data_IF_285336630237
#
_entry.id   IF_285336630237
#
_cell.length_a   1.000
_cell.length_b   1.000
_cell.length_c   1.000
_cell.angle_alpha   90.00
_cell.angle_beta   90.00
_cell.angle_gamma   90.00
#
_symmetry.space_group_name_H-M   'P 1'
#
loop_
_entity.id
_entity.type
_entity.pdbx_description
1 polymer ?
#
# COMPACT_ATOMS: atom_id res chain seq x y z
N UNK A 1 -15.72 -29.44 5.92
CA UNK A 1 -14.65 -29.04 6.54
C UNK A 1 -13.77 -28.34 5.25
N UNK A 2 -13.79 -27.04 5.60
CA UNK A 2 -12.75 -26.37 4.14
C UNK A 2 -11.50 -26.85 4.44
N UNK A 3 -10.84 -26.71 3.32
CA UNK A 3 -9.49 -26.92 3.41
C UNK A 3 -8.40 -26.15 2.91
N UNK A 4 -9.23 -25.08 2.17
CA UNK A 4 -8.37 -24.11 1.13
C UNK A 4 -9.20 -22.71 1.89
N UNK A 5 -8.50 -21.68 1.99
CA UNK A 5 -9.04 -20.10 2.01
C UNK A 5 -8.32 -19.76 0.90
N UNK A 6 -8.85 -18.42 0.23
CA UNK A 6 -8.56 -17.53 -0.23
C UNK A 6 -7.93 -16.54 0.41
N UNK A 7 -6.90 -15.61 0.24
CA UNK A 7 -6.86 -14.51 0.70
C UNK A 7 -6.52 -13.08 -0.06
N UNK A 8 -6.85 -12.14 0.29
CA UNK A 8 -6.95 -10.96 -0.49
C UNK A 8 -5.36 -10.16 -0.21
N UNK A 9 -4.70 -10.79 0.11
CA UNK A 9 -3.17 -10.46 0.70
C UNK A 9 -2.51 -10.07 -0.37
N UNK A 10 -1.49 -8.64 -0.35
CA UNK A 10 -0.81 -8.77 -1.12
C UNK A 10 -1.17 -7.96 -2.45
N UNK A 11 -2.52 -7.30 -2.13
CA UNK A 11 -3.55 -6.58 -3.47
C UNK A 11 -2.69 -5.03 -3.40
N UNK A 12 -2.89 -4.73 -2.01
CA UNK A 12 -2.37 -2.87 -1.92
C UNK A 12 -0.82 -3.04 -1.81
N UNK A 13 0.07 -4.07 -2.03
CA UNK A 13 1.71 -3.59 -2.19
C UNK A 13 1.73 -3.61 -4.00
N UNK A 14 1.02 -4.54 -4.24
CA UNK A 14 1.22 -4.44 -6.08
C UNK A 14 0.45 -3.60 -6.70
N UNK A 15 -0.98 -3.06 -6.11
CA UNK A 15 -1.74 -2.63 -6.98
C UNK A 15 -2.07 -1.02 -6.39
N UNK A 16 -1.02 -0.52 -5.28
CA UNK A 16 -1.16 0.74 -4.93
C UNK A 16 -2.26 0.86 -4.56
N UNK A 17 -2.49 0.29 -2.85
CA UNK A 17 -3.72 0.56 -1.74
C UNK A 17 -3.58 1.38 -1.08
N UNK A 18 -2.41 1.75 -0.34
CA UNK A 18 -2.12 2.56 1.14
C UNK A 18 -1.94 4.04 0.73
N UNK A 19 -2.58 4.84 2.04
CA UNK A 19 -2.44 6.18 1.81
C UNK A 19 -1.19 6.75 1.67
N UNK A 20 0.05 6.42 2.17
CA UNK A 20 1.03 6.91 1.68
C UNK A 20 1.16 6.81 -0.19
N UNK A 21 0.80 5.36 -0.14
CA UNK A 21 0.96 5.59 -2.02
C UNK A 21 0.35 6.71 -2.64
N UNK A 22 -0.83 6.92 -1.94
CA UNK A 22 -1.39 8.40 -2.74
C UNK A 22 -0.56 9.30 -2.61
N UNK A 23 -0.01 9.66 -1.56
CA UNK A 23 0.80 11.10 -1.51
C UNK A 23 2.19 10.77 -1.74
N UNK A 24 2.50 9.66 -2.22
CA UNK A 24 3.94 9.02 -2.55
C UNK A 24 3.67 9.64 -4.90
N UNK A 25 2.35 9.60 -4.72
CA UNK A 25 1.87 9.47 -6.01
C UNK A 25 1.93 11.10 -6.87
N UNK A 26 1.16 11.76 -5.56
CA UNK A 26 0.93 13.32 -5.49
C UNK A 26 2.70 13.92 -6.16
N UNK A 27 3.67 13.40 -5.32
CA UNK A 27 5.00 13.92 -5.73
C UNK A 27 5.71 13.38 -6.57
N UNK A 28 5.21 12.05 -7.32
CA UNK A 28 5.76 11.96 -8.50
C UNK A 28 5.42 13.01 -9.78
N UNK A 29 3.98 12.85 -9.74
CA UNK A 29 3.29 14.07 -10.70
C UNK A 29 3.33 15.35 -10.56
N UNK A 30 4.18 16.13 -9.65
CA UNK A 30 4.40 17.30 -9.04
C UNK A 30 4.38 18.00 -10.25
N UNK A 31 5.60 17.56 -11.04
CA UNK A 31 5.90 18.56 -12.40
C UNK A 31 5.06 18.45 -13.70
N UNK A 32 3.85 18.13 -13.38
CA UNK A 32 2.58 18.34 -13.88
C UNK A 32 1.47 18.74 -13.34
N UNK A 33 1.71 20.07 -13.52
CA UNK A 33 0.36 21.00 -12.60
C UNK A 33 -0.76 20.66 -13.04
N UNK A 34 -1.68 20.12 -14.36
CA UNK A 34 -2.66 19.87 -14.54
C UNK A 34 -3.05 18.13 -14.03
N UNK A 35 -2.10 17.49 -14.13
CA UNK A 35 -2.74 16.00 -13.48
C UNK A 35 -2.11 15.75 -11.86
N UNK A 36 -1.35 16.84 -11.37
CA UNK A 36 -1.17 17.10 -9.68
C UNK A 36 -2.04 17.72 -9.44
N UNK A 37 -3.04 19.20 -9.75
CA UNK A 37 -4.06 19.49 -9.37
C UNK A 37 -5.23 18.50 -9.35
N UNK A 38 -5.16 17.85 -10.44
CA UNK A 38 -6.87 16.77 -10.88
C UNK A 38 -6.76 15.66 -9.77
N UNK A 39 -5.65 15.11 -9.57
CA UNK A 39 -5.22 14.00 -8.60
C UNK A 39 -5.58 14.55 -6.67
N UNK A 40 -4.95 15.76 -6.86
CA UNK A 40 -4.48 16.96 -5.36
C UNK A 40 -6.09 17.06 -4.98
N UNK A 41 -6.85 17.56 -5.91
CA UNK A 41 -8.40 17.91 -5.56
C UNK A 41 -9.25 16.22 -5.50
N UNK A 42 -9.23 15.30 -5.91
CA UNK A 42 -9.91 13.90 -5.86
C UNK A 42 -9.29 13.57 -4.65
N UNK A 43 -8.25 13.74 -4.36
CA UNK A 43 -7.58 13.29 -3.09
C UNK A 43 -8.60 14.12 -1.68
N UNK A 44 -8.86 15.75 -1.62
CA UNK A 44 -9.33 16.44 -0.62
C UNK A 44 -10.78 15.99 -0.68
N UNK A 45 -11.16 15.65 -1.79
CA UNK A 45 -12.68 15.34 -1.73
C UNK A 45 -13.28 14.25 -1.76
N UNK A 46 -12.09 13.16 -1.69
CA UNK A 46 -12.86 11.73 -1.43
C UNK A 46 -12.01 10.99 -0.18
N UNK A 47 -10.58 11.33 -0.38
CA UNK A 47 -9.75 10.72 0.84
C UNK A 47 -9.41 11.28 2.00
N UNK A 48 -9.19 12.47 1.72
CA UNK A 48 -8.79 13.30 3.22
C UNK A 48 -9.91 13.32 3.91
N UNK A 49 -11.39 13.18 4.29
CA UNK A 49 -12.07 13.01 4.93
C UNK A 49 -11.81 11.41 5.90
N UNK A 50 -11.59 10.60 5.10
CA UNK A 50 -11.32 9.66 6.00
C UNK A 50 -10.03 9.10 6.55
N UNK A 51 -9.38 9.41 6.40
CA UNK A 51 -7.84 9.81 7.05
C UNK A 51 -7.96 9.96 8.29
N UNK A 52 -7.71 8.75 9.12
CA UNK A 52 -7.64 8.87 10.86
C UNK A 52 -6.01 9.41 11.15
N UNK A 53 -5.19 9.19 10.48
CA UNK A 53 -3.88 8.89 10.78
C UNK A 53 -3.50 10.24 10.20
N UNK A 54 -2.89 11.43 11.46
CA UNK A 54 -3.02 12.78 10.79
C UNK A 54 -1.74 12.90 9.82
N UNK A 55 -0.45 12.40 9.71
CA UNK A 55 0.07 12.33 9.36
C UNK A 55 0.40 11.93 7.53
N UNK A 56 -1.29 11.68 6.98
CA UNK A 56 -1.51 11.02 6.11
C UNK A 56 -2.23 12.07 5.55
N UNK A 57 -2.33 13.08 6.41
CA UNK A 57 -3.10 14.41 5.72
C UNK A 57 -2.77 15.33 5.66
N UNK A 58 -1.24 15.65 5.52
CA UNK A 58 -0.72 16.55 4.86
C UNK A 58 -0.10 15.68 3.42
N UNK A 59 -0.67 16.71 2.20
CA UNK A 59 -0.08 15.65 0.95
C UNK A 59 1.15 16.19 0.24
N UNK A 60 1.68 17.69 0.86
CA UNK A 60 3.15 17.48 0.82
C UNK A 60 4.33 16.72 1.73
N UNK A 61 3.74 15.92 2.34
CA UNK A 61 4.48 15.09 3.37
C UNK A 61 5.88 14.45 2.51
N UNK A 62 5.78 13.83 1.28
CA UNK A 62 7.11 13.92 0.55
C UNK A 62 7.52 14.54 -0.27
N UNK A 63 7.47 16.15 -0.47
CA UNK A 63 7.77 16.89 -0.69
C UNK A 63 8.97 17.93 0.22
N UNK A 64 8.79 17.42 1.14
CA UNK A 64 10.03 17.88 2.16
C UNK A 64 10.89 16.97 2.57
N UNK A 65 10.62 15.27 2.60
CA UNK A 65 11.68 14.85 2.96
C UNK A 65 10.43 13.18 2.32
N UNK A 66 11.59 12.86 1.57
CA UNK A 66 11.49 11.65 0.59
C UNK A 66 11.30 10.24 1.57
N UNK A 67 12.14 9.99 2.53
CA UNK A 67 12.18 9.31 3.15
C UNK A 67 11.57 9.56 4.52
N UNK A 68 10.43 10.17 4.58
CA UNK A 68 9.63 10.27 5.66
C UNK A 68 9.15 8.74 5.83
N UNK A 69 9.14 8.39 7.84
CA UNK A 69 8.94 7.21 8.19
C UNK A 69 8.08 7.28 9.22
N UNK A 70 8.11 8.28 9.68
CA UNK A 70 7.62 8.53 11.22
C UNK A 70 6.31 8.39 11.59
N UNK A 71 5.61 8.02 10.61
CA UNK A 71 3.89 7.33 10.92
C UNK A 71 3.88 6.20 11.00
N UNK A 72 4.97 5.47 11.07
CA UNK A 72 5.17 3.86 11.18
C UNK A 72 5.42 3.88 12.70
N UNK A 73 6.53 4.89 12.85
CA UNK A 73 6.61 4.65 14.53
C UNK A 73 6.26 5.11 15.53
N UNK A 74 5.51 6.26 15.23
CA UNK A 74 4.46 7.07 16.36
C UNK A 74 3.42 6.81 17.28
N UNK A 75 3.05 5.40 16.75
CA UNK A 75 2.57 4.38 17.91
C UNK A 75 3.13 3.97 18.96
N UNK A 76 4.46 3.51 18.47
CA UNK A 76 5.57 3.14 19.99
C UNK A 76 6.02 3.95 20.48
N UNK A 77 5.97 5.64 20.55
CA UNK A 77 6.06 5.78 21.80
C UNK A 77 5.48 5.73 23.39
N UNK A 78 4.28 5.73 23.45
CA UNK A 78 3.69 5.20 24.50
C UNK A 78 4.07 3.55 24.40
N UNK A 79 4.19 2.37 23.65
CA UNK A 79 4.82 1.45 24.00
C UNK A 79 6.17 1.10 24.96
N UNK A 80 7.26 2.17 24.00
CA UNK A 80 8.72 1.89 24.75
C UNK A 80 8.72 1.93 26.07
N UNK A 81 7.58 2.56 26.94
CA UNK A 81 8.07 2.65 28.60
C UNK A 81 7.60 0.62 28.68
N UNK A 82 7.21 0.13 28.19
CA UNK A 82 7.15 -1.29 28.02
C UNK A 82 7.98 -2.25 28.06
N UNK A 83 8.76 -1.33 27.03
CA UNK A 83 10.09 -2.35 26.69
C UNK A 83 11.18 -2.32 27.49
N UNK A 84 11.69 -3.83 28.10
CA UNK A 84 12.78 -3.72 28.78
C UNK A 84 14.24 -3.24 28.15
N UNK A 85 14.06 -3.37 26.39
CA UNK A 85 14.99 -2.88 26.14
C UNK A 85 15.40 -2.15 24.09
N UNK A 86 14.11 -0.99 24.91
CA UNK A 86 13.93 -0.25 23.32
C UNK A 86 14.92 0.08 22.49
N UNK A 87 15.42 -1.45 21.25
CA UNK A 87 16.31 -0.92 20.83
C UNK A 87 15.52 -0.16 19.64
N UNK A 88 16.46 1.01 18.99
CA UNK A 88 15.74 1.84 18.06
C UNK A 88 16.12 1.21 16.39
N UNK A 89 15.38 0.02 15.93
CA UNK A 89 15.28 -0.38 14.84
C UNK A 89 14.96 0.27 13.66
N UNK A 90 15.29 0.78 13.30
CA UNK A 90 14.99 1.87 12.55
C UNK A 90 15.06 1.54 11.02
N UNK A 91 13.64 0.37 10.40
CA UNK A 91 13.61 0.20 9.41
C UNK A 91 14.64 1.03 7.95
N UNK A 92 15.04 0.40 6.88
CA UNK A 92 15.61 1.50 5.97
C UNK A 92 15.29 0.64 5.08
N UNK A 93 14.93 1.51 3.79
CA UNK A 93 14.49 1.14 2.59
C UNK A 93 15.40 0.41 1.72
N UNK A 94 15.27 -0.61 0.83
CA UNK A 94 16.60 -0.68 -0.26
C UNK A 94 16.02 -0.18 -1.13
N UNK A 95 16.63 0.50 -2.29
CA UNK A 95 16.67 0.86 -3.12
C UNK A 95 16.44 0.08 -4.38
N UNK A 96 15.25 -0.03 -5.20
CA UNK A 96 15.02 -1.02 -6.10
C UNK A 96 14.59 -0.19 -7.60
N UNK A 97 13.65 1.22 -7.28
CA UNK A 97 13.43 1.91 -7.96
C UNK A 97 13.74 3.34 -7.89
N UNK A 98 13.56 4.59 -9.17
CA UNK A 98 13.90 5.72 -8.99
C UNK A 98 12.67 6.64 -8.37
N UNK A 99 11.38 5.31 -8.85
CA UNK A 99 9.79 6.05 -8.48
C UNK A 99 9.60 5.74 -7.07
N UNK A 100 9.38 6.42 -6.46
CA UNK A 100 9.35 6.94 -5.02
C UNK A 100 8.21 5.60 -4.36
N UNK A 101 7.15 6.19 -5.23
CA UNK A 101 5.57 4.42 -5.19
C UNK A 101 6.30 3.40 -4.99
N UNK A 102 6.90 3.37 -6.53
CA UNK A 102 7.20 1.61 -6.76
C UNK A 102 8.31 1.13 -5.57
N UNK A 103 9.42 1.94 -5.50
CA UNK A 103 10.09 1.76 -4.64
C UNK A 103 9.47 1.24 -3.07
N UNK A 104 8.41 1.85 -2.90
CA UNK A 104 7.66 2.08 -1.34
C UNK A 104 6.98 0.48 -1.47
N UNK A 105 6.21 0.29 -2.43
CA UNK A 105 5.73 -1.16 -3.07
C UNK A 105 6.79 -2.13 -2.84
N UNK A 106 7.80 -2.32 -3.68
CA UNK A 106 8.69 -3.04 -3.11
C UNK A 106 9.22 -3.63 -2.20
N UNK A 107 9.81 -2.44 -1.31
CA UNK A 107 9.60 -2.62 0.12
C UNK A 107 8.96 -3.11 1.15
N UNK A 108 7.99 -2.89 0.73
CA UNK A 108 6.33 -3.72 1.19
C UNK A 108 6.25 -4.93 1.10
N UNK A 109 6.30 -5.78 -0.27
CA UNK A 109 6.24 -7.03 -0.88
C UNK A 109 7.73 -7.52 -0.29
N UNK A 110 8.72 -7.36 0.06
CA UNK A 110 9.96 -8.10 0.10
C UNK A 110 11.11 -7.77 1.65
N UNK A 111 10.21 -7.09 2.44
CA UNK A 111 10.83 -6.75 3.66
C UNK A 111 9.78 -6.27 4.76
N UNK A 112 8.38 -5.70 4.06
CA UNK A 112 7.53 -5.47 5.14
C UNK A 112 6.42 -5.80 5.61
N UNK A 113 5.47 -5.52 4.87
CA UNK A 113 3.81 -5.72 5.13
C UNK A 113 3.59 -7.59 4.88
N UNK A 114 4.05 -7.69 3.35
CA UNK A 114 4.03 -9.02 2.53
C UNK A 114 4.39 -10.41 3.55
N UNK A 115 6.07 -10.35 3.93
CA UNK A 115 6.46 -11.41 4.69
C UNK A 115 5.70 -11.65 6.05
N UNK A 116 5.37 -10.10 6.68
CA UNK A 116 5.24 -10.05 7.94
C UNK A 116 3.49 -10.76 8.32
N UNK A 117 2.69 -10.33 7.57
CA UNK A 117 1.05 -10.64 7.23
C UNK A 117 1.25 -12.31 6.99
N UNK A 118 1.84 -12.49 5.94
CA UNK A 118 1.43 -14.02 5.25
C UNK A 118 2.33 -14.50 6.03
N UNK A 119 3.26 -14.59 6.63
CA UNK A 119 3.58 -15.43 8.03
C UNK A 119 2.70 -15.34 9.09
N UNK A 120 1.67 -14.75 9.63
CA UNK A 120 0.93 -15.16 10.42
C UNK A 120 -0.39 -15.34 10.23
N UNK A 121 -0.70 -15.09 8.88
CA UNK A 121 -1.92 -15.83 8.09
C UNK A 121 -1.24 -17.45 8.18
N UNK A 122 -0.10 -17.96 7.65
CA UNK A 122 0.06 -19.21 7.63
C UNK A 122 -0.14 -19.80 8.71
N UNK A 123 0.67 -19.28 9.86
CA UNK A 123 0.06 -19.91 11.31
C UNK A 123 -1.12 -19.88 11.69
N UNK A 124 -1.91 -18.55 11.57
CA UNK A 124 -3.33 -19.09 11.91
C UNK A 124 -3.94 -20.13 10.91
N UNK A 125 -4.05 -20.18 9.88
CA UNK A 125 -4.59 -20.98 8.81
C UNK A 125 -4.18 -22.65 9.39
N UNK A 126 -3.06 -22.84 9.65
CA UNK A 126 -2.70 -24.22 9.50
C UNK A 126 -2.49 -24.61 10.92
N UNK A 127 -2.80 -23.82 12.13
CA UNK A 127 -3.57 -24.27 13.42
C UNK A 127 -4.68 -24.73 13.17
N UNK A 128 -5.52 -24.48 12.10
CA UNK A 128 -6.78 -25.42 11.72
C UNK A 128 -6.86 -26.40 10.60
N UNK A 129 -5.96 -26.65 10.22
CA UNK A 129 -5.51 -27.38 9.10
C UNK A 129 -6.02 -27.10 7.86
N UNK A 130 -6.50 -25.49 7.55
CA UNK A 130 -6.39 -25.20 6.21
C UNK A 130 -5.45 -24.53 5.48
N UNK A 131 -5.33 -24.45 4.25
CA UNK A 131 -4.17 -23.72 3.56
C UNK A 131 -4.69 -22.68 2.76
N UNK A 132 -3.58 -21.57 3.55
CA UNK A 132 -3.95 -20.03 2.53
C UNK A 132 -3.44 -20.28 1.46
N UNK A 133 -4.16 -19.42 0.67
CA UNK A 133 -3.94 -19.17 -0.67
C UNK A 133 -3.69 -17.70 -1.19
N UNK A 134 -3.04 -16.54 -1.39
CA UNK A 134 -3.15 -15.83 -1.88
C UNK A 134 -2.99 -15.34 -3.35
N UNK A 135 -3.62 -15.16 -3.92
CA UNK A 135 -3.71 -15.05 -5.56
C UNK A 135 -2.72 -14.07 -6.30
N UNK A 136 -3.26 -12.82 -5.09
CA UNK A 136 -2.44 -11.83 -5.50
C UNK A 136 -0.80 -11.77 -5.60
N UNK A 137 -0.07 -12.75 -4.72
CA UNK A 137 1.43 -13.19 -4.78
C UNK A 137 1.46 -13.69 -5.87
N UNK A 138 0.81 -13.59 -6.63
CA UNK A 138 1.56 -14.99 -7.64
C UNK A 138 2.76 -13.79 -8.47
N UNK A 139 3.70 -14.53 -8.64
CA UNK A 139 4.75 -14.51 -9.59
C UNK A 139 4.52 -13.81 -10.85
N UNK A 140 4.01 -14.48 -11.86
CA UNK A 140 3.93 -13.89 -13.32
C UNK A 140 2.88 -12.29 -13.02
N UNK A 141 2.00 -12.19 -12.43
CA UNK A 141 1.58 -11.14 -12.28
C UNK A 141 2.13 -10.31 -11.24
N UNK A 142 2.92 -9.92 -10.61
CA UNK A 142 3.89 -9.50 -9.79
C UNK A 142 4.73 -8.96 -10.43
N UNK A 143 5.66 -9.71 -11.53
CA UNK A 143 6.37 -9.49 -12.89
C UNK A 143 5.78 -8.42 -13.70
N UNK A 144 4.93 -8.96 -14.29
CA UNK A 144 3.42 -7.79 -14.73
C UNK A 144 3.53 -6.55 -14.62
N UNK A 145 2.92 -6.76 -13.56
CA UNK A 145 3.04 -5.46 -12.94
C UNK A 145 4.43 -4.32 -12.66
N UNK A 146 5.41 -5.26 -12.42
CA UNK A 146 6.83 -3.75 -12.21
C UNK A 146 6.82 -3.17 -13.79
N UNK A 147 6.10 -4.49 -14.82
CA UNK A 147 5.99 -3.16 -16.13
C UNK A 147 5.02 -1.92 -16.12
N UNK A 148 4.28 -1.89 -15.67
CA UNK A 148 2.88 -1.31 -15.56
C UNK A 148 3.42 0.35 -15.10
N UNK A 149 2.82 1.31 -16.11
CA UNK A 149 3.51 2.90 -15.43
C UNK A 149 2.97 3.68 -13.72
N UNK A 150 3.37 3.99 -12.99
CA UNK A 150 2.28 4.89 -12.01
C UNK A 150 1.06 5.15 -12.34
N UNK A 151 1.03 5.85 -13.61
CA UNK A 151 -0.16 6.38 -13.94
C UNK A 151 -1.83 5.45 -13.77
N UNK A 152 -1.56 4.11 -14.16
CA UNK A 152 -2.48 3.11 -14.29
C UNK A 152 -2.88 2.20 -12.64
N UNK A 153 -1.90 2.89 -11.74
CA UNK A 153 -2.05 2.04 -10.21
C UNK A 153 -3.15 3.66 -9.73
N UNK A 154 -2.95 4.31 -9.68
CA UNK A 154 -3.96 5.73 -9.17
C UNK A 154 -4.69 6.30 -10.59
N UNK A 155 -5.70 6.33 -10.72
CA UNK A 155 -6.43 7.31 -11.39
C UNK A 155 -7.83 7.77 -11.10
N UNK A 156 -8.06 9.04 -11.68
CA UNK A 156 -9.48 9.41 -10.95
C UNK A 156 -10.13 9.43 -9.60
N UNK A 157 -8.95 9.38 -8.48
CA UNK A 157 -9.14 9.54 -7.52
C UNK A 157 -8.90 7.82 -6.53
N UNK A 158 -8.81 6.80 -7.49
CA UNK A 158 -9.25 5.55 -6.98
C UNK A 158 -7.35 5.02 -7.28
N UNK A 159 -7.44 4.33 -5.92
CA UNK A 159 -5.75 3.27 -6.10
C UNK A 159 -6.30 1.97 -6.22
N UNK A 160 -5.70 1.18 -6.90
CA UNK A 160 -6.00 -0.36 -7.69
C UNK A 160 -6.83 -0.24 -8.89
N UNK A 161 -6.46 1.12 -9.38
CA UNK A 161 -7.14 1.84 -10.65
C UNK A 161 -7.23 0.67 -11.71
N UNK A 162 -6.31 -0.51 -12.46
CA UNK A 162 -6.01 -1.16 -13.10
C UNK A 162 -6.99 -2.76 -12.65
N UNK A 163 -6.47 -2.79 -11.67
CA UNK A 163 -7.61 -3.64 -11.04
C UNK A 163 -9.30 -3.60 -11.30
N UNK A 164 -9.95 -2.77 -10.52
CA UNK A 164 -10.70 -1.88 -10.22
C UNK A 164 -11.44 -2.06 -11.77
N UNK A 165 -10.64 -1.62 -12.85
CA UNK A 165 -10.95 -1.90 -14.46
C UNK A 165 -10.67 -3.34 -14.86
N UNK A 166 -10.39 -4.25 -14.59
CA UNK A 166 -10.42 -5.57 -14.82
C UNK A 166 -11.43 -6.32 -14.19
N UNK A 167 -11.39 -5.93 -13.18
CA UNK A 167 -12.94 -6.58 -12.44
C UNK A 167 -14.52 -6.03 -12.95
N UNK A 168 -14.19 -4.95 -13.19
CA UNK A 168 -16.13 -4.24 -13.70
C UNK A 168 -17.27 -4.98 -14.21
N UNK A 169 -16.69 -6.21 -15.10
CA UNK A 169 -17.91 -7.39 -14.89
C UNK A 169 -18.07 -8.51 -14.29
N UNK A 170 -17.45 -8.69 -13.42
CA UNK A 170 -17.11 -9.71 -12.15
C UNK A 170 -17.86 -9.06 -10.82
N UNK A 171 -17.28 -7.87 -10.49
CA UNK A 171 -17.68 -7.41 -8.94
C UNK A 171 -18.65 -6.13 -9.59
N UNK A 172 -20.08 -5.50 -8.37
CA UNK A 172 -20.61 -4.96 -8.72
C UNK A 172 -20.20 -3.43 -8.41
N UNK A 173 -19.98 -2.29 -8.56
CA UNK A 173 -19.96 -0.83 -8.59
C UNK A 173 -19.97 -0.60 -7.57
N UNK A 174 -21.06 -0.92 -6.80
CA UNK A 174 -21.12 -0.73 -4.86
C UNK A 174 -19.64 -1.29 -4.48
N UNK A 175 -19.14 -2.15 -4.80
CA UNK A 175 -17.93 -2.83 -4.00
C UNK A 175 -16.66 -2.15 -5.14
N UNK A 176 -16.93 -2.17 -6.46
CA UNK A 176 -15.56 -1.77 -7.01
C UNK A 176 -15.24 -0.48 -7.24
N UNK A 177 -16.22 0.31 -6.61
CA UNK A 177 -15.87 1.85 -7.06
C UNK A 177 -16.07 2.64 -5.10
N UNK A 178 -16.31 1.77 -4.40
CA UNK A 178 -16.09 2.18 -2.83
C UNK A 178 -14.54 2.83 -2.64
#
# INVERSE_FOLDING_TARGET
KYKVALSGSGADEIFSGYYDHQLMYLYEVRNNKKLYQEHLNKWKKYILPNIRNKYFRNPHMFFHNKKERSYIYDHNKELKKFFLNPKKNIFKEKYFSSSLLKNRMLNEVFFENVPIFTHSEDLNFMQHSVENRSPFLNRKLFEFMQTVPPKFYMQKGFTKYILRKIIDKYVPDEIRLE
#
